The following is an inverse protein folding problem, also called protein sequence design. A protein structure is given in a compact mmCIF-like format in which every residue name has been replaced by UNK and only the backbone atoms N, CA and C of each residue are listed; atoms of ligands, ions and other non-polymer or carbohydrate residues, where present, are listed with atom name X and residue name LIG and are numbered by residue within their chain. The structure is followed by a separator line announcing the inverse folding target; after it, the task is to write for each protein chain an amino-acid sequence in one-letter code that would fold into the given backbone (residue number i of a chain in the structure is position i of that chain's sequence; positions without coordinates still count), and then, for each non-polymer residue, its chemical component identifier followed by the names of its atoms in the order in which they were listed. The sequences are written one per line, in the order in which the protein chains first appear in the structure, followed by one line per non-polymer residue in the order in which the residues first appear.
data_IF_649539220707
#
_entry.id   IF_649539220707
#
_cell.length_a   1.000
_cell.length_b   1.000
_cell.length_c   1.000
_cell.angle_alpha   90.00
_cell.angle_beta   90.00
_cell.angle_gamma   90.00
#
_symmetry.space_group_name_H-M   'P 1'
#
loop_
_entity.id
_entity.type
_entity.pdbx_description
1 polymer ?
#
# COMPACT_ATOMS: atom_id res chain seq x y z
N UNK A 1 2.20 10.33 -3.51
CA UNK A 1 2.03 9.08 -2.92
C UNK A 1 3.46 7.98 -3.52
N UNK A 2 4.28 7.29 -3.07
CA UNK A 2 5.25 6.64 -3.34
C UNK A 2 5.30 5.14 -2.65
N UNK A 3 5.16 4.55 -3.22
CA UNK A 3 5.64 2.62 -2.62
C UNK A 3 6.96 2.49 -2.30
N UNK A 4 7.02 2.54 -1.41
CA UNK A 4 8.98 2.33 -0.92
C UNK A 4 9.41 0.82 -1.19
N UNK A 5 8.63 0.11 -0.16
CA UNK A 5 8.93 -1.00 -0.59
C UNK A 5 7.39 -2.08 0.21
N UNK A 6 7.36 -3.53 -0.04
CA UNK A 6 6.50 -4.31 0.64
C UNK A 6 7.08 -5.32 1.15
N UNK A 7 6.46 -5.60 2.48
CA UNK A 7 7.01 -6.54 3.67
C UNK A 7 5.86 -7.65 3.41
N UNK A 8 6.07 -8.94 2.87
CA UNK A 8 5.23 -9.68 2.70
C UNK A 8 5.49 -10.22 3.89
N UNK A 9 4.37 -10.96 4.65
CA UNK A 9 3.67 -11.54 6.11
C UNK A 9 3.47 -13.01 5.23
N UNK A 10 4.54 -13.79 5.84
CA UNK A 10 3.86 -15.20 5.48
C UNK A 10 2.94 -15.90 6.38
N UNK A 11 2.95 -15.64 7.44
CA UNK A 11 1.73 -16.04 8.44
C UNK A 11 0.58 -15.13 8.66
N UNK A 12 -0.35 -15.47 9.16
CA UNK A 12 -1.32 -14.57 9.51
C UNK A 12 -1.69 -13.56 8.17
N UNK A 13 -1.44 -13.69 7.26
CA UNK A 13 -1.96 -13.45 5.88
C UNK A 13 -1.89 -11.78 5.87
N UNK A 14 -0.61 -11.72 5.84
CA UNK A 14 -0.55 -10.16 6.10
C UNK A 14 0.93 -9.68 5.99
N UNK A 15 0.87 -8.52 5.09
CA UNK A 15 2.43 -8.06 5.18
C UNK A 15 1.43 -6.39 4.88
N UNK A 16 3.27 -5.86 4.91
CA UNK A 16 3.02 -4.46 4.98
C UNK A 16 3.22 -3.37 3.93
N UNK A 17 2.58 -2.63 3.48
CA UNK A 17 3.19 -1.27 2.25
C UNK A 17 4.28 -0.44 2.97
N UNK A 18 5.32 -0.39 2.45
CA UNK A 18 5.87 1.16 2.86
C UNK A 18 5.27 2.06 2.27
N UNK A 19 4.81 3.31 2.54
CA UNK A 19 4.52 3.93 1.75
C UNK A 19 4.52 5.35 1.91
N UNK A 20 4.77 6.31 1.59
CA UNK A 20 5.45 7.47 1.34
C UNK A 20 4.33 8.49 1.12
N UNK A 21 4.00 9.24 1.69
CA UNK A 21 3.13 10.33 1.62
C UNK A 21 3.62 11.73 1.45
N UNK A 22 3.30 12.76 0.82
CA UNK A 22 3.75 13.78 0.48
C UNK A 22 4.36 14.48 1.80
N UNK A 23 5.59 14.50 1.04
CA UNK A 23 6.55 15.14 2.20
C UNK A 23 6.50 14.41 3.62
N UNK A 24 6.29 13.28 3.95
CA UNK A 24 6.91 12.69 4.98
C UNK A 24 7.47 11.28 4.50
N UNK A 25 8.14 10.69 6.00
CA UNK A 25 8.99 9.60 5.76
C UNK A 25 7.68 8.38 5.53
N UNK A 26 8.30 7.57 5.03
CA UNK A 26 7.42 6.11 4.67
C UNK A 26 7.02 5.30 5.74
N UNK A 27 5.75 4.71 6.09
CA UNK A 27 5.35 4.42 7.21
C UNK A 27 4.62 3.48 6.39
N UNK A 28 4.76 1.59 7.34
CA UNK A 28 4.47 1.06 7.25
C UNK A 28 2.39 0.57 7.34
N UNK A 29 1.54 0.37 6.01
CA UNK A 29 0.32 -0.26 6.38
C UNK A 29 -0.09 -1.29 5.87
N UNK A 30 -1.04 -1.87 6.75
CA UNK A 30 -1.36 -2.86 6.14
C UNK A 30 -2.75 -3.11 5.26
N UNK A 31 -3.28 -3.89 4.76
CA UNK A 31 -4.61 -4.10 4.29
C UNK A 31 -5.64 -4.19 5.08
N UNK A 32 -6.36 -2.82 4.62
CA UNK A 32 -7.46 -1.72 5.41
C UNK A 32 -6.86 -1.05 5.97
N UNK A 33 -5.82 -0.92 5.84
CA UNK A 33 -5.41 0.48 6.82
C UNK A 33 -5.79 2.01 6.14
N UNK A 34 -5.99 2.90 6.43
CA UNK A 34 -5.86 3.95 6.10
C UNK A 34 -4.85 4.52 5.92
N UNK A 35 -4.19 4.98 4.49
CA UNK A 35 -3.55 5.41 3.88
C UNK A 35 -3.69 6.90 4.29
N UNK A 36 -4.32 7.32 3.89
CA UNK A 36 -4.78 8.89 3.75
C UNK A 36 -6.22 9.05 3.59
N UNK A 37 -6.75 10.28 4.00
CA UNK A 37 -8.04 10.74 3.82
C UNK A 37 -8.52 10.11 2.68
N UNK A 38 -9.86 9.16 2.91
CA UNK A 38 -10.78 8.78 1.38
C UNK A 38 -9.56 7.64 0.79
N UNK A 39 -8.07 7.00 1.43
CA UNK A 39 -7.60 5.67 0.54
C UNK A 39 -7.35 5.07 1.50
N UNK A 40 -7.91 3.73 1.26
CA UNK A 40 -7.70 2.76 2.06
C UNK A 40 -6.86 1.82 1.78
N UNK A 41 -5.62 1.22 2.22
CA UNK A 41 -5.14 -0.21 1.33
C UNK A 41 -5.59 -1.29 1.36
N UNK A 42 -6.09 -1.58 -0.32
CA UNK A 42 -7.16 -2.61 -0.61
C UNK A 42 -6.13 -3.93 -0.45
N UNK A 43 -5.22 -4.22 -0.93
CA UNK A 43 -4.74 -5.08 -1.18
C UNK A 43 -2.75 -5.07 -1.47
N UNK A 44 -2.08 -5.80 -1.25
CA UNK A 44 -1.01 -5.66 -1.69
C UNK A 44 -0.34 -6.99 -2.35
N UNK A 45 0.80 -6.63 -3.46
CA UNK A 45 1.32 -8.01 -4.26
C UNK A 45 2.82 -7.45 -4.24
N UNK A 46 3.68 -8.17 -4.79
CA UNK A 46 5.21 -8.15 -4.08
C UNK A 46 5.76 -6.60 -4.58
N UNK A 47 5.25 -6.15 -5.35
CA UNK A 47 5.56 -4.91 -5.98
C UNK A 47 4.79 -3.88 -6.39
N UNK A 48 3.51 -3.94 -5.79
CA UNK A 48 2.00 -3.15 -5.93
C UNK A 48 1.07 -3.24 -5.03
N UNK A 49 0.65 -2.20 -4.69
CA UNK A 49 -0.26 -1.66 -3.68
C UNK A 49 -1.15 -1.11 -4.64
N UNK A 50 -2.51 -1.60 -3.96
CA UNK A 50 -3.76 -1.09 -4.39
C UNK A 50 -4.54 -0.31 -3.68
N UNK A 51 -5.09 1.27 -3.74
CA UNK A 51 -5.89 1.56 -2.84
C UNK A 51 -7.43 1.93 -2.99
N UNK A 52 -8.23 2.45 -2.48
CA UNK A 52 -9.62 2.97 -2.84
C UNK A 52 -10.40 3.50 -1.79
N UNK A 53 -11.14 3.94 -2.07
CA UNK A 53 -12.11 4.68 -0.80
C UNK A 53 -12.38 3.80 0.24
N UNK A 54 -12.66 2.54 0.33
CA UNK A 54 -13.00 1.58 0.85
C UNK A 54 -12.01 0.17 0.52
N UNK A 55 -12.60 -0.74 1.54
CA UNK A 55 -11.52 -1.65 1.58
C UNK A 55 -11.95 -2.93 0.31
N UNK A 56 -13.75 -2.44 0.28
CA UNK A 56 -14.47 -3.31 -0.63
C UNK A 56 -14.61 -2.82 -1.44
N UNK A 57 -14.06 -1.18 -1.62
CA UNK A 57 -15.16 -0.88 -3.26
C UNK A 57 -13.60 -1.02 -4.05
N UNK A 58 -13.88 0.06 -5.32
CA UNK A 58 -12.89 -0.25 -6.48
C UNK A 58 -11.65 0.33 -6.02
N UNK A 59 -10.86 -0.11 -7.16
CA UNK A 59 -9.29 0.65 -6.45
C UNK A 59 -9.72 1.86 -7.34
N UNK A 60 -9.07 3.06 -6.87
CA UNK A 60 -8.69 4.37 -7.42
C UNK A 60 -7.41 4.56 -7.77
N UNK A 61 -6.33 4.24 -7.07
CA UNK A 61 -4.99 4.98 -7.15
C UNK A 61 -4.11 3.01 -6.83
N UNK A 62 -3.14 3.37 -7.58
CA UNK A 62 -2.21 1.53 -7.81
C UNK A 62 -1.11 1.95 -7.66
N UNK A 63 -0.29 1.94 -6.55
CA UNK A 63 1.05 2.25 -7.04
C UNK A 63 2.48 1.31 -7.12
N UNK A 64 3.08 1.37 -7.93
CA UNK A 64 4.10 0.35 -7.95
C UNK A 64 5.46 1.00 -7.77
N UNK A 65 6.13 -0.37 -7.41
CA UNK A 65 7.95 0.25 -6.90
C UNK A 65 8.55 0.32 -8.79
N UNK A 66 9.27 1.33 -8.44
CA UNK A 66 10.39 1.19 -9.20
C UNK A 66 10.88 -0.18 -9.74
N UNK A 67 10.61 -0.35 -11.23
CA UNK A 67 11.74 -1.35 -11.95
C UNK A 67 13.30 -1.17 -11.09
N UNK A 68 13.99 -2.12 -11.28
CA UNK A 68 15.44 -1.73 -10.99
C UNK A 68 15.99 -2.75 -11.77
N UNK A 69 16.52 -2.25 -12.54
CA UNK A 69 17.68 -2.85 -13.75
C UNK A 69 18.96 -2.89 -12.83
#
# INVERSE_FOLDING_TARGET
FALIGVLAGRSSGGGAALIAVDGQPAKPFRVGAVVDEGLVLQSLDPRQARLGASVDGPATLTLDMPAKN
#
